data_IF_920561459419
#
_entry.id   IF_920561459419
#
_cell.length_a   1.000
_cell.length_b   1.000
_cell.length_c   1.000
_cell.angle_alpha   90.00
_cell.angle_beta   90.00
_cell.angle_gamma   90.00
#
_symmetry.space_group_name_H-M   'P 1'
#
loop_
_entity.id
_entity.type
_entity.pdbx_description
1 polymer ?
#
# COMPACT_ATOMS: atom_id res chain seq x y z
N UNK A 1 15.72 -22.60 0.59
CA UNK A 1 15.74 -21.05 0.71
C UNK A 1 14.72 -20.60 1.53
N UNK A 2 14.82 -19.12 1.74
CA UNK A 2 13.46 -19.00 2.98
C UNK A 2 12.08 -19.18 2.63
N UNK A 3 11.95 -19.43 0.97
CA UNK A 3 10.21 -19.97 0.67
C UNK A 3 10.00 -21.57 1.38
N UNK A 4 11.44 -22.21 1.73
CA UNK A 4 10.92 -23.71 2.31
C UNK A 4 10.13 -23.59 3.60
N UNK A 5 9.89 -22.97 4.16
CA UNK A 5 9.66 -22.40 5.66
C UNK A 5 8.29 -22.17 5.46
N UNK A 6 7.49 -21.91 4.37
CA UNK A 6 6.41 -22.19 4.17
C UNK A 6 5.86 -23.74 3.06
N UNK A 7 4.82 -24.09 3.41
CA UNK A 7 3.83 -25.43 2.93
C UNK A 7 3.85 -24.25 1.59
N UNK A 8 4.27 -24.65 0.14
CA UNK A 8 3.54 -24.25 -0.78
C UNK A 8 1.90 -24.28 -1.44
N UNK A 9 1.29 -25.49 -0.74
CA UNK A 9 -0.24 -26.14 -1.42
C UNK A 9 -0.63 -25.33 -0.15
N UNK A 10 -0.63 -25.42 1.29
CA UNK A 10 -1.22 -24.69 2.65
C UNK A 10 -1.08 -23.73 2.80
N UNK A 11 0.10 -22.88 2.89
CA UNK A 11 0.66 -21.90 3.31
C UNK A 11 0.78 -22.20 4.64
N UNK A 12 0.98 -23.06 5.22
CA UNK A 12 0.96 -23.29 6.79
C UNK A 12 2.62 -23.49 7.17
N UNK A 13 2.90 -23.22 8.45
CA UNK A 13 4.56 -23.28 8.51
C UNK A 13 4.99 -24.66 8.54
N UNK A 14 6.48 -24.98 8.03
CA UNK A 14 7.01 -25.70 7.91
C UNK A 14 7.69 -26.33 9.62
N UNK A 15 6.92 -26.88 10.18
CA UNK A 15 7.70 -26.78 12.05
C UNK A 15 8.81 -27.26 11.99
N UNK A 16 8.91 -28.66 11.06
CA UNK A 16 10.69 -29.58 11.17
C UNK A 16 11.46 -28.70 10.64
N UNK A 17 11.18 -27.80 9.76
CA UNK A 17 12.31 -26.91 8.71
C UNK A 17 12.69 -25.57 9.67
N UNK A 18 11.36 -25.06 10.15
CA UNK A 18 11.68 -23.64 10.73
C UNK A 18 12.59 -23.96 12.25
N UNK A 19 12.44 -25.40 12.98
CA UNK A 19 12.92 -25.64 14.06
C UNK A 19 14.28 -26.19 13.82
N UNK A 20 14.95 -26.82 12.57
CA UNK A 20 16.09 -27.28 12.40
C UNK A 20 16.63 -25.73 11.89
N UNK A 21 16.45 -24.83 11.21
CA UNK A 21 16.71 -23.78 10.88
C UNK A 21 16.89 -22.89 11.18
N UNK A 22 15.41 -22.13 12.58
CA UNK A 22 15.84 -21.42 13.51
C UNK A 22 15.19 -21.67 14.68
N UNK A 23 15.86 -22.29 15.71
CA UNK A 23 15.23 -23.27 16.52
C UNK A 23 15.05 -22.16 17.65
N UNK A 24 15.58 -21.12 18.19
CA UNK A 24 15.41 -19.87 18.96
C UNK A 24 14.18 -19.03 18.48
N UNK A 25 14.49 -19.02 17.58
CA UNK A 25 13.05 -18.00 17.23
C UNK A 25 11.74 -19.37 16.47
N UNK A 26 11.78 -20.19 16.66
CA UNK A 26 10.29 -20.98 15.95
C UNK A 26 9.77 -20.78 16.82
N UNK A 27 9.51 -20.40 18.05
CA UNK A 27 8.19 -20.24 18.45
C UNK A 27 7.62 -19.04 18.72
N UNK A 28 8.73 -18.00 18.40
CA UNK A 28 8.17 -16.51 17.60
C UNK A 28 7.28 -16.71 16.46
N UNK A 29 8.04 -17.62 15.24
CA UNK A 29 7.92 -17.66 13.73
C UNK A 29 6.40 -18.23 13.98
N UNK A 30 5.79 -19.38 14.74
CA UNK A 30 4.69 -19.88 15.11
C UNK A 30 3.48 -18.89 15.43
N UNK A 31 4.19 -17.79 16.15
CA UNK A 31 3.06 -16.52 16.46
C UNK A 31 2.37 -16.17 15.15
N UNK A 32 3.30 -15.90 14.14
CA UNK A 32 3.06 -14.84 12.44
C UNK A 32 2.01 -16.39 12.14
N UNK A 33 0.46 -15.45 11.93
CA UNK A 33 -0.44 -16.10 11.40
C UNK A 33 -0.04 -15.49 9.58
N UNK A 34 0.22 -16.84 8.58
CA UNK A 34 0.46 -16.20 7.48
C UNK A 34 -0.50 -16.36 6.63
N UNK A 35 -0.65 -15.50 5.56
CA UNK A 35 -2.20 -14.82 5.25
C UNK A 35 -2.33 -16.01 3.96
N UNK A 36 -3.25 -16.19 4.42
CA UNK A 36 -4.50 -17.61 3.60
C UNK A 36 -4.84 -16.58 2.31
N UNK A 37 -5.29 -15.47 2.23
CA UNK A 37 -5.75 -15.02 1.33
C UNK A 37 -4.36 -14.69 -0.09
N UNK A 38 -4.31 -15.35 -1.00
CA UNK A 38 -3.95 -15.20 -2.13
C UNK A 38 -3.55 -13.78 -2.95
N UNK A 39 -4.09 -12.89 -2.01
CA UNK A 39 -3.74 -11.67 -2.57
C UNK A 39 -2.19 -10.79 -2.58
N UNK A 40 -1.86 -10.72 -4.00
CA UNK A 40 -0.70 -10.49 -4.30
C UNK A 40 0.14 -9.74 -3.25
N UNK A 41 1.79 -9.53 -3.09
CA UNK A 41 1.82 -8.58 -2.49
C UNK A 41 2.02 -7.50 -3.01
N UNK A 42 1.86 -6.03 -2.44
CA UNK A 42 1.85 -4.74 -2.61
C UNK A 42 2.85 -4.19 -1.92
N UNK A 43 3.93 -3.75 -3.26
CA UNK A 43 4.65 -2.67 -2.36
C UNK A 43 4.17 -1.43 -2.09
N UNK A 44 4.04 -0.65 -1.04
CA UNK A 44 3.68 0.82 -0.45
C UNK A 44 5.04 1.34 -0.33
N UNK A 45 5.40 2.24 -1.29
CA UNK A 45 6.67 2.94 -0.94
C UNK A 45 6.04 4.38 0.01
N UNK A 46 6.53 4.79 1.32
CA UNK A 46 6.41 5.39 1.80
C UNK A 46 6.55 6.69 1.14
N UNK A 47 5.78 7.83 1.11
CA UNK A 47 5.96 8.89 0.85
C UNK A 47 7.49 9.73 1.28
N UNK A 48 8.06 9.01 2.13
CA UNK A 48 9.42 9.91 2.87
C UNK A 48 10.68 8.27 2.88
N UNK A 49 11.80 8.76 1.99
CA UNK A 49 12.75 8.02 1.87
C UNK A 49 13.14 7.26 3.29
N UNK A 50 12.83 7.83 4.36
CA UNK A 50 13.27 7.06 5.75
C UNK A 50 12.52 6.68 6.01
N UNK A 51 11.36 6.52 5.52
CA UNK A 51 10.17 5.38 6.23
C UNK A 51 9.48 5.94 7.31
N UNK A 52 9.53 6.79 8.29
CA UNK A 52 9.34 7.77 9.36
C UNK A 52 8.04 8.23 8.87
N UNK A 53 6.61 7.70 8.93
CA UNK A 53 5.68 8.33 9.19
C UNK A 53 4.70 9.37 10.22
N UNK A 54 5.11 10.41 9.86
CA UNK A 54 5.20 11.61 10.95
C UNK A 54 3.57 12.26 10.51
N UNK A 55 3.36 13.05 11.61
CA UNK A 55 1.97 13.93 11.34
C UNK A 55 1.44 15.13 9.86
N UNK A 56 3.81 15.13 9.89
CA UNK A 56 3.87 15.88 9.04
C UNK A 56 3.71 15.27 7.34
N UNK A 57 4.14 14.35 7.78
CA UNK A 57 4.09 13.37 6.03
C UNK A 57 2.67 13.10 5.68
N UNK A 58 1.94 12.85 6.81
CA UNK A 58 0.13 12.97 6.29
C UNK A 58 -0.35 13.71 5.92
N UNK A 59 0.11 15.17 6.03
CA UNK A 59 -0.62 16.51 5.69
C UNK A 59 -0.14 16.75 4.48
N UNK A 60 1.04 15.93 3.92
CA UNK A 60 2.48 16.39 3.14
C UNK A 60 1.02 15.06 1.74
N UNK A 61 1.10 14.08 2.31
CA UNK A 61 0.53 13.24 1.13
C UNK A 61 -1.00 13.80 1.05
N UNK A 62 -2.02 14.38 1.79
CA UNK A 62 -2.95 15.15 1.35
C UNK A 62 -2.88 16.08 0.57
N UNK A 63 -1.85 17.01 0.64
CA UNK A 63 -1.73 18.45 -0.43
C UNK A 63 -1.41 18.03 -1.36
N UNK A 64 -0.40 16.67 -1.61
CA UNK A 64 0.11 16.63 -3.12
C UNK A 64 -0.97 15.98 -3.58
N UNK A 65 -1.95 15.48 -3.06
CA UNK A 65 -2.94 14.75 -3.70
C UNK A 65 -4.13 15.60 -4.03
N UNK A 66 -4.64 16.50 -3.19
CA UNK A 66 -5.10 18.02 -4.18
C UNK A 66 -4.44 18.83 -5.08
N UNK A 67 -3.29 18.66 -5.47
CA UNK A 67 -2.42 19.03 -6.51
C UNK A 67 -2.83 18.83 -7.70
N UNK A 68 -3.43 17.15 -7.94
CA UNK A 68 -3.25 16.71 -8.74
C UNK A 68 -4.92 16.21 -9.10
N UNK A 69 -5.84 17.10 -8.34
CA UNK A 69 -7.54 17.29 -8.54
C UNK A 69 -7.59 18.03 -9.52
N UNK A 70 -6.82 19.46 -10.27
CA UNK A 70 -6.82 20.32 -11.16
C UNK A 70 -6.39 19.85 -12.25
N UNK A 71 -5.50 19.13 -12.53
CA UNK A 71 -5.20 18.20 -13.68
C UNK A 71 -6.44 17.51 -14.58
N UNK A 72 -6.71 16.49 -13.76
CA UNK A 72 -8.33 16.35 -14.18
C UNK A 72 -9.53 17.10 -14.57
N UNK A 73 -9.51 17.95 -13.90
CA UNK A 73 -10.47 18.99 -14.40
C UNK A 73 -10.72 20.37 -15.43
N UNK A 74 -9.68 19.97 -16.37
CA UNK A 74 -8.84 20.44 -17.02
C UNK A 74 -9.37 19.88 -18.89
N UNK A 75 -9.18 18.52 -18.54
CA UNK A 75 -9.59 17.38 -19.98
C UNK A 75 -10.72 18.01 -20.38
N UNK A 76 -11.59 18.20 -19.80
CA UNK A 76 -13.17 17.95 -20.45
C UNK A 76 -13.92 19.37 -20.38
N UNK A 77 -13.81 20.20 -21.12
CA UNK A 77 -14.89 21.26 -21.16
C UNK A 77 -14.51 22.07 -22.22
N UNK A 78 -14.64 21.81 -23.81
CA UNK A 78 -14.87 22.64 -25.09
C UNK A 78 -16.72 23.01 -24.92
N UNK A 79 -16.75 23.55 -23.75
CA UNK A 79 -18.54 24.52 -24.00
C UNK A 79 -18.27 26.08 -23.46
N UNK A 80 -18.21 26.38 -24.10
CA UNK A 80 -18.73 28.33 -23.72
C UNK A 80 -20.05 28.23 -23.71
N UNK A 81 -20.64 28.78 -22.83
CA UNK A 81 -21.47 29.83 -23.03
C UNK A 81 -21.37 31.28 -22.35
N UNK A 82 -21.30 32.48 -23.36
CA UNK A 82 -21.71 34.04 -23.60
C UNK A 82 -22.59 34.69 -22.35
N UNK A 83 -22.15 34.87 -21.23
CA UNK A 83 -23.12 35.80 -20.49
C UNK A 83 -23.10 37.18 -21.16
N UNK A 84 -23.38 37.70 -22.17
CA UNK A 84 -24.00 39.16 -22.58
C UNK A 84 -25.05 38.73 -22.61
N UNK A 85 -26.02 38.63 -21.71
CA UNK A 85 -27.26 39.93 -21.86
C UNK A 85 -28.27 39.51 -20.48
N UNK A 86 -28.30 40.28 -20.29
CA UNK A 86 -30.07 40.98 -19.34
C UNK A 86 -29.31 42.62 -18.56
N UNK A 87 -29.61 43.82 -19.59
CA UNK A 87 -30.10 45.13 -18.87
C UNK A 87 -31.42 44.92 -19.75
N UNK A 88 -32.16 45.14 -17.84
CA UNK A 88 -33.35 46.11 -17.89
C UNK A 88 -33.88 46.21 -16.85
#
# INVERSE_FOLDING_TARGET
>A
MVSDLLMRETKEWNIARVENLLPELSSRIRYIHPSLMGVQDFFIWPLNKSGDYTSKSGYYAIQSAKSQSTSRLLVGSNALPTGENLQK
#
